data_IF_205476502050
#
_entry.id   IF_205476502050
#
_cell.length_a   1.000
_cell.length_b   1.000
_cell.length_c   1.000
_cell.angle_alpha   90.00
_cell.angle_beta   90.00
_cell.angle_gamma   90.00
#
_symmetry.space_group_name_H-M   'P 1'
#
loop_
_entity.id
_entity.type
_entity.pdbx_description
1 polymer ?
#
# COMPACT_ATOMS: atom_id res chain seq x y z
N UNK A 1 -16.96 66.15 -46.36
CA UNK A 1 -15.71 66.56 -46.69
C UNK A 1 -15.01 65.15 -46.64
N UNK A 2 -14.43 64.71 -47.45
CA UNK A 2 -13.64 63.27 -47.78
C UNK A 2 -14.58 61.73 -47.49
N UNK A 3 -15.07 61.20 -48.35
CA UNK A 3 -14.03 60.40 -49.31
C UNK A 3 -13.63 59.41 -48.84
N UNK A 4 -14.60 57.74 -49.32
CA UNK A 4 -14.03 56.61 -50.46
C UNK A 4 -13.02 55.82 -50.56
N UNK A 5 -12.61 55.08 -49.89
CA UNK A 5 -11.73 54.28 -50.97
C UNK A 5 -12.34 52.60 -50.46
N UNK A 6 -13.07 51.56 -50.91
CA UNK A 6 -13.16 50.61 -50.95
C UNK A 6 -12.20 50.25 -52.41
N UNK A 7 -11.47 49.08 -52.66
CA UNK A 7 -11.87 47.95 -53.65
C UNK A 7 -12.02 46.16 -52.87
N UNK A 8 -12.49 45.51 -52.88
CA UNK A 8 -12.78 44.73 -53.82
C UNK A 8 -12.41 42.94 -53.76
N UNK A 9 -12.94 42.38 -52.82
CA UNK A 9 -13.29 41.12 -53.95
C UNK A 9 -11.93 40.13 -53.52
N UNK A 10 -11.23 39.59 -52.73
CA UNK A 10 -10.71 38.81 -52.53
C UNK A 10 -11.59 37.18 -53.23
N UNK A 11 -11.07 36.75 -53.92
CA UNK A 11 -11.87 35.77 -54.53
C UNK A 11 -11.74 34.34 -53.43
N UNK A 12 -13.19 34.60 -53.00
CA UNK A 12 -13.36 33.40 -51.76
C UNK A 12 -12.44 31.92 -52.52
N UNK A 13 -12.46 31.50 -53.35
CA UNK A 13 -12.45 30.54 -54.10
C UNK A 13 -10.48 30.03 -53.72
N UNK A 14 -9.62 31.35 -54.35
CA UNK A 14 -8.26 31.09 -53.94
C UNK A 14 -7.81 31.03 -52.45
N UNK A 15 -8.28 31.80 -51.52
CA UNK A 15 -7.77 31.56 -50.43
C UNK A 15 -8.70 29.77 -50.01
N UNK A 16 -9.76 29.23 -50.29
CA UNK A 16 -9.71 27.86 -49.70
C UNK A 16 -8.86 26.92 -50.51
N UNK A 17 -8.66 27.40 -52.00
CA UNK A 17 -6.96 25.93 -52.67
C UNK A 17 -5.88 26.48 -51.78
N UNK A 18 -5.21 27.42 -51.21
CA UNK A 18 -4.59 27.76 -50.70
C UNK A 18 -3.87 27.27 -49.58
N UNK A 19 -5.59 27.25 -48.67
CA UNK A 19 -5.15 26.61 -47.20
C UNK A 19 -5.34 24.83 -47.05
N UNK A 20 -5.89 24.36 -48.78
CA UNK A 20 -6.11 23.09 -48.74
C UNK A 20 -4.50 22.52 -49.21
N UNK A 21 -3.79 23.10 -49.63
CA UNK A 21 -2.56 22.67 -50.54
C UNK A 21 -1.63 23.02 -49.47
N UNK A 22 -1.48 24.10 -48.25
CA UNK A 22 -0.82 23.89 -47.01
C UNK A 22 -1.11 23.21 -46.36
N UNK A 23 -2.36 22.16 -46.03
CA UNK A 23 -3.53 21.09 -45.23
C UNK A 23 -2.19 19.84 -46.09
N UNK A 24 -2.53 19.86 -47.22
CA UNK A 24 -1.77 18.62 -47.74
C UNK A 24 0.02 18.37 -47.99
N UNK A 25 0.64 19.56 -47.65
CA UNK A 25 2.03 19.62 -47.48
C UNK A 25 2.39 19.52 -46.43
N UNK A 26 1.45 19.64 -45.39
CA UNK A 26 1.85 19.73 -43.65
C UNK A 26 1.77 18.32 -43.30
N UNK A 27 0.45 17.18 -44.37
CA UNK A 27 0.26 16.03 -43.87
C UNK A 27 1.26 15.00 -44.92
N UNK A 28 1.68 15.21 -45.85
CA UNK A 28 3.20 15.02 -46.31
C UNK A 28 4.25 14.75 -45.52
N UNK A 29 4.80 16.30 -44.90
CA UNK A 29 5.91 15.60 -44.12
C UNK A 29 5.66 15.45 -42.84
N UNK A 30 4.45 15.56 -42.42
CA UNK A 30 4.38 14.43 -41.28
C UNK A 30 4.37 12.55 -41.65
N UNK A 31 4.02 12.18 -43.20
CA UNK A 31 4.15 11.03 -43.35
C UNK A 31 5.51 10.35 -43.66
N UNK A 32 6.32 11.48 -44.19
CA UNK A 32 7.63 11.11 -44.51
C UNK A 32 8.76 11.16 -43.41
N UNK A 33 8.41 12.05 -42.21
CA UNK A 33 9.09 11.87 -40.78
C UNK A 33 8.74 10.51 -39.68
N UNK A 34 7.58 9.92 -40.43
CA UNK A 34 7.46 8.21 -39.71
C UNK A 34 8.23 7.36 -40.09
N UNK A 35 8.76 7.11 -41.54
CA UNK A 35 9.58 6.14 -42.06
C UNK A 35 11.09 5.73 -41.53
N UNK A 36 11.49 6.47 -40.86
CA UNK A 36 12.84 6.81 -40.25
C UNK A 36 12.75 6.01 -39.01
N UNK A 37 12.89 4.68 -38.63
CA UNK A 37 13.28 3.99 -37.86
C UNK A 37 15.04 3.79 -37.60
N UNK A 38 15.57 3.70 -36.93
CA UNK A 38 17.11 2.87 -37.06
C UNK A 38 17.16 1.69 -36.65
N UNK A 39 17.64 0.66 -37.27
CA UNK A 39 17.88 -0.55 -36.58
C UNK A 39 19.04 -1.16 -35.72
N UNK A 40 18.91 -0.15 -34.81
CA UNK A 40 19.59 -0.03 -33.54
C UNK A 40 19.79 -0.86 -31.67
N UNK A 41 18.44 -1.29 -32.18
CA UNK A 41 17.91 -2.06 -30.80
C UNK A 41 18.06 -3.41 -30.39
N UNK A 42 18.10 -4.10 -31.79
CA UNK A 42 18.99 -5.79 -31.46
C UNK A 42 20.33 -5.66 -31.04
N UNK A 43 21.37 -4.88 -31.32
CA UNK A 43 22.76 -4.45 -31.24
C UNK A 43 23.04 -4.06 -29.78
N UNK A 44 21.77 -3.03 -29.15
CA UNK A 44 21.64 -3.16 -27.60
C UNK A 44 21.55 -3.99 -26.83
N UNK A 45 20.66 -5.23 -27.28
CA UNK A 45 20.12 -6.08 -26.39
C UNK A 45 21.62 -6.92 -26.16
N UNK A 46 21.89 -7.33 -27.15
CA UNK A 46 23.04 -7.79 -27.29
C UNK A 46 24.51 -7.84 -26.27
N UNK A 47 24.69 -6.53 -26.95
CA UNK A 47 25.61 -5.68 -25.36
C UNK A 47 25.31 -6.26 -23.84
N UNK A 48 24.07 -5.94 -24.09
CA UNK A 48 23.54 -5.88 -22.33
C UNK A 48 23.49 -7.52 -22.00
N UNK A 49 23.58 -8.29 -22.85
CA UNK A 49 23.35 -9.79 -22.65
C UNK A 49 25.18 -10.10 -22.28
N UNK A 50 25.85 -9.55 -23.30
CA UNK A 50 27.62 -9.73 -22.69
C UNK A 50 28.10 -9.14 -21.50
N UNK A 51 27.51 -7.84 -21.18
CA UNK A 51 27.97 -7.34 -20.44
C UNK A 51 27.25 -7.90 -18.18
N UNK A 52 26.25 -8.99 -18.67
CA UNK A 52 26.01 -9.66 -18.12
C UNK A 52 26.58 -11.21 -17.42
N UNK A 53 27.05 -11.62 -18.72
CA UNK A 53 27.56 -12.56 -18.43
C UNK A 53 29.15 -12.64 -18.21
N UNK A 54 29.57 -11.67 -18.39
CA UNK A 54 30.95 -10.89 -18.16
C UNK A 54 30.71 -10.84 -16.59
N UNK A 55 29.59 -9.90 -15.92
CA UNK A 55 28.89 -10.17 -14.44
C UNK A 55 29.48 -11.41 -13.32
N UNK A 56 28.07 -12.19 -14.10
CA UNK A 56 28.50 -13.30 -13.76
C UNK A 56 29.57 -14.36 -13.70
N UNK A 57 30.34 -14.17 -15.02
CA UNK A 57 31.70 -14.95 -14.70
C UNK A 57 32.16 -14.34 -13.19
N UNK A 58 32.98 -12.87 -12.67
CA UNK A 58 33.23 -12.10 -11.82
C UNK A 58 32.82 -12.56 -10.58
N UNK A 59 31.58 -12.48 -10.45
CA UNK A 59 30.99 -12.93 -9.28
C UNK A 59 30.86 -14.51 -8.93
N UNK A 60 31.53 -15.39 -9.78
CA UNK A 60 31.62 -16.85 -9.56
C UNK A 60 33.41 -16.88 -9.19
N UNK A 61 34.00 -16.16 -9.66
CA UNK A 61 35.39 -16.25 -9.20
C UNK A 61 36.12 -15.84 -7.75
N UNK A 62 34.88 -14.77 -7.54
CA UNK A 62 34.77 -14.51 -6.17
C UNK A 62 34.31 -15.15 -4.96
N UNK A 63 33.45 -16.60 -5.13
CA UNK A 63 32.96 -16.81 -4.32
C UNK A 63 33.55 -18.02 -4.12
N UNK A 64 35.17 -18.71 -4.59
CA UNK A 64 36.01 -19.06 -4.48
C UNK A 64 37.11 -18.77 -3.43
N UNK A 65 37.29 -17.38 -3.39
CA UNK A 65 37.98 -17.47 -1.85
C UNK A 65 37.46 -17.14 -1.20
N UNK A 66 36.18 -17.02 -0.82
CA UNK A 66 35.46 -16.66 0.62
C UNK A 66 35.53 -18.34 1.08
N UNK A 67 35.89 -19.27 0.70
CA UNK A 67 35.61 -20.72 1.39
C UNK A 67 36.39 -21.08 3.07
N UNK A 68 37.33 -20.36 2.81
CA UNK A 68 38.42 -20.37 3.60
C UNK A 68 38.27 -20.02 5.11
N UNK A 69 37.22 -19.49 5.63
CA UNK A 69 36.87 -18.80 6.94
C UNK A 69 35.59 -19.13 7.55
N UNK A 70 35.90 -20.53 8.23
CA UNK A 70 35.09 -21.00 9.24
C UNK A 70 35.93 -21.26 10.03
N UNK A 71 35.75 -20.27 11.50
CA UNK A 71 36.07 -20.55 12.89
C UNK A 71 36.05 -18.94 13.81
N UNK A 72 35.04 -19.18 14.22
CA UNK A 72 34.46 -18.88 15.45
C UNK A 72 33.00 -18.99 16.21
N UNK A 73 32.87 -19.60 16.84
CA UNK A 73 31.77 -20.22 17.80
C UNK A 73 31.74 -19.29 18.89
N UNK A 74 29.99 -18.83 19.61
CA UNK A 74 29.41 -18.59 20.59
C UNK A 74 30.04 -16.91 20.99
N UNK A 75 28.45 -16.26 21.31
CA UNK A 75 28.63 -15.73 22.23
C UNK A 75 26.89 -15.18 22.50
N UNK A 76 26.41 -15.82 23.33
CA UNK A 76 25.60 -15.32 24.15
C UNK A 76 25.84 -14.08 25.25
N UNK A 77 25.68 -12.51 24.42
CA UNK A 77 25.50 -11.93 25.29
C UNK A 77 24.37 -10.71 25.59
N UNK A 78 23.90 -10.67 26.88
CA UNK A 78 22.64 -9.45 27.29
C UNK A 78 23.97 -8.83 28.15
N UNK A 79 24.05 -7.83 27.87
CA UNK A 79 24.70 -6.91 27.89
C UNK A 79 23.96 -6.31 29.84
N UNK A 80 24.34 -7.06 30.83
CA UNK A 80 24.41 -6.23 31.85
C UNK A 80 25.14 -4.77 32.14
N UNK A 81 24.31 -3.98 32.69
CA UNK A 81 24.72 -2.37 32.64
C UNK A 81 25.34 -2.34 34.07
N UNK A 82 26.76 -2.23 33.54
CA UNK A 82 27.43 -1.64 34.84
C UNK A 82 28.33 -0.43 34.80
N UNK A 83 27.70 0.70 34.78
CA UNK A 83 28.15 2.39 34.61
C UNK A 83 28.57 2.82 36.01
N UNK A 84 29.87 3.45 35.80
CA UNK A 84 30.35 4.02 36.91
C UNK A 84 29.89 5.58 36.68
N UNK A 85 29.63 5.92 38.01
CA UNK A 85 29.51 7.75 38.08
C UNK A 85 30.44 8.51 37.45
N UNK A 86 30.32 9.40 36.23
CA UNK A 86 30.68 10.43 35.88
C UNK A 86 31.11 10.91 34.66
N UNK A 87 30.52 9.49 33.59
CA UNK A 87 31.47 10.13 32.25
C UNK A 87 29.91 10.16 31.70
N UNK A 88 29.75 11.42 31.44
CA UNK A 88 28.58 12.50 30.57
C UNK A 88 28.52 11.31 29.13
N UNK A 89 28.18 9.98 28.68
CA UNK A 89 28.47 9.45 27.75
C UNK A 89 28.23 10.83 26.24
N UNK A 90 28.79 10.27 25.09
CA UNK A 90 28.75 11.09 24.18
C UNK A 90 28.02 9.80 22.84
N UNK A 91 27.14 9.10 23.63
CA UNK A 91 26.39 8.08 23.73
C UNK A 91 25.24 8.29 22.54
N UNK A 92 25.15 7.51 21.53
CA UNK A 92 23.79 7.72 20.86
C UNK A 92 22.55 8.14 21.34
N UNK A 93 21.59 9.15 20.95
CA UNK A 93 20.40 9.30 21.58
C UNK A 93 19.70 8.53 22.54
N UNK A 94 19.21 8.36 23.25
CA UNK A 94 18.59 7.09 24.27
C UNK A 94 16.93 6.95 23.44
N UNK A 95 16.96 6.56 22.19
CA UNK A 95 15.60 6.68 21.42
C UNK A 95 14.49 5.74 21.82
N UNK A 96 14.67 5.05 23.15
CA UNK A 96 13.61 4.39 23.80
C UNK A 96 12.58 5.73 24.46
N UNK A 97 11.72 5.80 23.60
CA UNK A 97 11.16 6.86 24.88
C UNK A 97 10.31 6.54 26.41
N UNK A 98 10.59 7.54 27.06
CA UNK A 98 10.21 7.93 28.48
C UNK A 98 8.80 7.01 28.38
N UNK A 99 8.35 6.25 28.41
CA UNK A 99 6.94 5.61 28.53
C UNK A 99 5.94 5.64 29.58
N UNK A 100 6.46 6.38 30.85
CA UNK A 100 6.43 7.21 31.83
C UNK A 100 5.63 8.51 31.90
N UNK A 101 6.01 9.30 31.60
CA UNK A 101 6.35 10.77 30.79
C UNK A 101 5.32 10.55 29.77
N UNK A 102 5.32 9.73 28.78
CA UNK A 102 4.13 9.57 27.99
C UNK A 102 2.71 9.19 28.25
N UNK A 103 2.25 8.66 29.26
CA UNK A 103 1.23 7.71 30.31
C UNK A 103 0.56 9.43 30.52
N UNK A 104 1.22 10.25 30.99
CA UNK A 104 0.88 11.91 31.73
C UNK A 104 0.26 12.35 30.20
N UNK A 105 0.44 12.28 29.34
CA UNK A 105 0.05 13.22 28.07
C UNK A 105 -1.37 12.96 28.27
N UNK A 106 -2.57 13.81 27.51
CA UNK A 106 -3.83 14.45 27.37
C UNK A 106 -3.89 13.82 25.97
N UNK A 107 -3.97 12.62 25.46
CA UNK A 107 -4.63 12.32 23.92
C UNK A 107 -5.90 13.58 23.97
N UNK A 108 -5.37 13.69 22.16
CA UNK A 108 -6.75 14.70 21.32
C UNK A 108 -7.65 13.84 21.75
N UNK A 109 -7.72 12.69 21.00
CA UNK A 109 -8.65 11.36 20.17
C UNK A 109 -8.47 10.69 21.56
N UNK A 110 -9.32 10.63 22.65
CA UNK A 110 -9.29 9.28 23.41
C UNK A 110 -10.00 8.27 23.55
N UNK A 111 -9.59 6.99 23.23
CA UNK A 111 -9.82 5.80 22.80
C UNK A 111 -10.08 4.64 23.70
N UNK A 112 -10.58 3.52 23.76
CA UNK A 112 -10.83 2.30 24.85
C UNK A 112 -9.32 2.37 25.54
N UNK A 113 -9.13 2.16 26.67
CA UNK A 113 -7.76 1.81 27.08
C UNK A 113 -7.81 0.55 27.26
N UNK A 114 -8.78 -0.31 27.13
CA UNK A 114 -8.75 -1.99 27.52
C UNK A 114 -9.21 -2.28 26.16
N UNK A 115 -8.87 -1.85 25.01
CA UNK A 115 -9.19 -2.35 24.01
C UNK A 115 -7.52 -2.41 22.98
N UNK A 116 -7.22 -3.06 22.49
CA UNK A 116 -5.77 -2.59 21.82
C UNK A 116 -5.88 -2.99 20.56
N UNK A 117 -5.14 -1.94 19.54
CA UNK A 117 -4.98 -2.51 18.04
C UNK A 117 -3.66 -2.42 17.05
N UNK A 118 -3.36 -3.14 16.85
CA UNK A 118 -1.40 -3.01 16.62
C UNK A 118 -1.42 -3.93 14.97
N UNK A 119 -0.67 -2.97 13.50
CA UNK A 119 -0.53 -4.09 12.91
C UNK A 119 0.69 -4.92 12.89
N UNK A 120 0.37 -5.95 12.04
CA UNK A 120 1.99 -6.75 11.40
C UNK A 120 1.61 -5.96 9.87
N UNK A 121 3.48 -5.56 9.85
CA UNK A 121 3.13 -4.35 8.39
C UNK A 121 3.97 -5.65 7.35
N UNK A 122 3.64 -5.21 6.56
CA UNK A 122 4.53 -5.77 4.65
C UNK A 122 5.09 -4.41 4.02
N UNK A 123 5.99 -5.58 3.14
CA UNK A 123 6.79 -4.79 2.27
C UNK A 123 7.53 -3.58 2.06
N UNK A 124 8.29 -2.25 2.11
CA UNK A 124 8.89 -1.36 2.26
C UNK A 124 8.51 -0.48 3.23
N UNK A 125 9.59 0.43 3.48
CA UNK A 125 9.36 1.53 4.69
C UNK A 125 8.09 2.36 4.35
N UNK A 126 8.12 2.94 3.27
CA UNK A 126 6.69 3.61 2.82
C UNK A 126 5.26 3.41 2.89
N UNK A 127 5.79 1.97 2.37
CA UNK A 127 4.14 0.69 2.54
C UNK A 127 3.99 0.55 4.00
N UNK A 128 4.94 0.39 4.67
CA UNK A 128 4.80 0.11 6.42
C UNK A 128 4.06 1.05 7.08
N UNK A 129 4.46 2.85 6.92
CA UNK A 129 4.59 3.82 7.19
C UNK A 129 2.53 3.75 6.38
N UNK A 130 2.50 3.75 5.41
CA UNK A 130 1.16 3.72 5.11
C UNK A 130 -0.14 2.63 5.90
N UNK A 131 0.26 1.27 6.31
CA UNK A 131 -0.18 0.28 6.14
C UNK A 131 -0.65 1.09 8.26
N UNK A 132 0.53 1.79 8.72
CA UNK A 132 0.39 2.14 10.26
C UNK A 132 -0.68 3.47 9.87
N UNK A 133 -0.64 4.22 8.86
CA UNK A 133 -1.23 5.06 9.13
C UNK A 133 -2.68 4.44 8.99
N UNK A 134 -2.75 3.40 7.97
CA UNK A 134 -4.57 2.94 7.59
C UNK A 134 -4.91 2.71 9.46
N UNK A 135 -3.83 1.72 10.28
CA UNK A 135 -4.46 1.15 11.08
C UNK A 135 -4.58 2.14 11.90
N UNK A 136 -4.38 3.36 12.48
CA UNK A 136 -4.59 4.87 13.05
C UNK A 136 -5.81 5.00 12.98
N UNK A 137 -6.35 5.22 11.72
CA UNK A 137 -7.88 5.07 11.21
C UNK A 137 -8.54 4.24 11.44
N UNK A 138 -8.17 2.95 11.54
CA UNK A 138 -9.15 1.83 12.12
C UNK A 138 -9.54 1.92 13.29
N UNK A 139 -8.34 2.48 14.06
CA UNK A 139 -7.95 2.56 15.51
C UNK A 139 -9.08 3.14 15.92
N UNK A 140 -9.29 4.48 15.45
CA UNK A 140 -10.26 5.51 15.91
C UNK A 140 -12.04 4.94 15.49
N UNK A 141 -12.04 4.39 14.18
CA UNK A 141 -13.18 4.10 13.91
C UNK A 141 -13.45 2.61 14.94
N UNK A 142 -12.86 2.05 15.41
CA UNK A 142 -13.31 0.69 16.26
C UNK A 142 -13.13 0.94 17.99
N UNK A 143 -12.53 2.61 17.99
CA UNK A 143 -12.21 2.70 19.54
C UNK A 143 -11.46 1.73 20.69
N UNK A 144 -10.03 1.86 19.21
CA UNK A 144 -9.25 0.92 20.08
C UNK A 144 -7.48 1.74 20.14
N UNK A 145 -7.30 1.45 21.57
CA UNK A 145 -6.19 2.68 21.40
C UNK A 145 -5.01 1.81 20.77
N UNK A 146 -4.02 2.69 20.19
CA UNK A 146 -2.93 1.78 19.09
C UNK A 146 -1.81 1.59 20.19
N UNK A 147 -1.19 0.02 19.29
CA UNK A 147 0.11 -0.47 20.08
C UNK A 147 0.75 0.27 18.87
N UNK A 148 2.02 0.91 19.22
CA UNK A 148 3.03 1.04 17.92
C UNK A 148 3.51 -0.40 17.49
N UNK A 149 3.07 -0.42 15.80
CA UNK A 149 4.31 -1.59 15.45
C UNK A 149 5.50 -1.97 15.49
N UNK A 150 6.00 -2.65 15.49
CA UNK A 150 7.50 -3.10 14.82
C UNK A 150 7.21 -2.91 12.89
N UNK A 151 8.31 -2.01 13.16
CA UNK A 151 8.95 -2.21 11.20
C UNK A 151 9.69 -3.29 11.00
N UNK A 152 9.73 -3.68 9.87
CA UNK A 152 10.82 -4.48 9.48
C UNK A 152 11.74 -3.80 8.34
N UNK A 153 12.45 -4.60 8.13
CA UNK A 153 13.60 -4.21 6.93
C UNK A 153 13.07 -4.27 5.39
N UNK A 154 13.29 -3.77 4.82
CA UNK A 154 13.09 -4.67 3.13
C UNK A 154 13.48 -5.78 2.76
N UNK A 155 13.26 -6.69 2.74
CA UNK A 155 13.99 -7.81 1.91
C UNK A 155 14.80 -8.07 1.47
N UNK A 156 14.17 -7.01 0.09
CA UNK A 156 15.14 -6.62 -1.20
C UNK A 156 16.60 -5.68 -1.39
N UNK A 157 16.49 -4.49 -0.90
CA UNK A 157 16.89 -3.49 -0.35
C UNK A 157 18.12 -3.54 0.89
N UNK A 158 17.73 -4.69 2.09
CA UNK A 158 18.23 -4.09 3.34
C UNK A 158 18.72 -5.97 3.93
N UNK A 159 19.42 -6.78 2.43
CA UNK A 159 19.41 -8.17 2.80
C UNK A 159 21.05 -7.68 3.78
N UNK A 160 20.72 -8.36 5.20
CA UNK A 160 22.03 -8.79 5.74
C UNK A 160 22.44 -9.96 5.27
N UNK A 161 23.64 -10.22 4.64
CA UNK A 161 24.12 -10.85 3.74
C UNK A 161 24.49 -12.45 4.63
N UNK A 162 24.03 -12.51 6.28
CA UNK A 162 24.33 -13.36 7.12
C UNK A 162 22.97 -14.26 7.51
N UNK A 163 21.92 -13.19 7.41
CA UNK A 163 20.23 -13.67 8.00
C UNK A 163 19.40 -14.47 7.02
N UNK A 164 18.99 -15.92 7.29
CA UNK A 164 18.01 -16.51 6.75
C UNK A 164 16.62 -15.93 6.85
N UNK A 165 16.71 -14.86 7.94
CA UNK A 165 15.75 -14.27 8.17
C UNK A 165 15.17 -13.15 7.86
N UNK A 166 14.02 -12.63 7.02
CA UNK A 166 13.95 -11.13 6.60
C UNK A 166 12.94 -10.49 7.58
N UNK A 167 12.66 -10.53 8.83
CA UNK A 167 11.95 -10.42 9.36
C UNK A 167 12.40 -9.51 10.55
N UNK A 168 13.95 -8.66 10.18
CA UNK A 168 14.50 -7.67 11.57
C UNK A 168 13.78 -6.84 11.68
N UNK A 169 13.31 -6.55 12.40
CA UNK A 169 12.65 -5.66 13.11
C UNK A 169 12.78 -4.40 13.76
N UNK A 170 12.60 -3.21 13.08
CA UNK A 170 13.09 -2.03 13.47
C UNK A 170 12.41 -1.34 14.57
N UNK A 171 12.54 -0.94 15.97
CA UNK A 171 11.65 -0.65 16.75
C UNK A 171 10.61 0.85 16.16
N UNK A 172 9.55 1.45 16.95
CA UNK A 172 8.63 2.23 15.94
C UNK A 172 8.96 3.45 16.58
N UNK A 173 9.86 3.85 17.68
CA UNK A 173 10.83 5.24 17.83
C UNK A 173 11.81 5.27 17.13
N UNK A 174 12.44 4.39 16.16
CA UNK A 174 13.24 4.64 14.95
C UNK A 174 12.65 5.24 13.55
N UNK A 175 11.28 5.05 13.52
CA UNK A 175 10.31 6.12 12.54
C UNK A 175 9.44 6.62 12.79
N UNK A 176 9.24 7.03 13.73
CA UNK A 176 8.11 7.84 13.73
C UNK A 176 8.58 8.69 15.55
N UNK A 177 7.98 9.88 15.51
CA UNK A 177 7.93 10.52 16.77
C UNK A 177 6.60 10.07 17.86
N UNK A 178 6.73 9.47 19.00
CA UNK A 178 5.98 8.38 19.75
C UNK A 178 5.27 9.33 20.74
N UNK A 179 6.02 10.81 21.11
CA UNK A 179 4.97 11.51 21.41
C UNK A 179 4.47 12.69 21.05
N UNK A 180 4.70 12.70 19.76
CA UNK A 180 3.76 13.32 19.18
C UNK A 180 2.52 12.27 18.52
N UNK A 181 2.18 10.74 18.71
CA UNK A 181 1.13 9.92 18.06
C UNK A 181 0.33 10.27 20.03
N UNK A 182 1.43 10.05 20.74
CA UNK A 182 0.77 10.07 21.98
C UNK A 182 -0.21 11.14 22.46
N UNK A 183 0.27 12.11 21.86
CA UNK A 183 -0.37 13.67 22.09
C UNK A 183 -1.86 13.44 21.24
N UNK A 184 -1.23 12.76 20.34
CA UNK A 184 -2.39 13.11 18.80
C UNK A 184 -3.83 12.13 19.98
N UNK A 185 -3.47 10.64 20.03
CA UNK A 185 -4.23 9.72 20.03
C UNK A 185 -4.15 8.60 20.95
N UNK A 186 -4.58 8.33 21.95
CA UNK A 186 -4.59 7.02 23.31
C UNK A 186 -3.65 5.98 22.08
N UNK A 187 -2.43 5.99 22.92
CA UNK A 187 -0.98 5.31 22.38
C UNK A 187 -0.95 4.34 23.70
N UNK A 188 -0.17 2.96 23.35
CA UNK A 188 0.23 2.21 24.00
C UNK A 188 1.29 1.45 24.50
N UNK A 189 2.32 1.26 25.23
CA UNK A 189 3.88 0.95 25.33
C UNK A 189 4.02 -0.28 25.12
N UNK A 190 4.54 -0.40 23.58
CA UNK A 190 5.06 -2.38 22.96
C UNK A 190 4.93 -3.03 23.59
N UNK A 191 6.06 -2.82 24.86
CA UNK A 191 6.87 -3.66 26.06
C UNK A 191 5.70 -4.13 26.94
N UNK A 192 4.93 -3.60 27.22
CA UNK A 192 3.59 -4.21 27.88
C UNK A 192 2.84 -4.62 27.69
N UNK A 193 2.07 -4.73 26.09
CA UNK A 193 1.49 -5.32 25.40
C UNK A 193 1.13 -6.83 25.50
N UNK A 194 2.07 -7.79 26.06
CA UNK A 194 2.21 -9.17 26.17
C UNK A 194 1.59 -9.31 27.46
N UNK A 195 1.75 -8.38 28.64
CA UNK A 195 1.44 -8.76 30.09
C UNK A 195 -0.43 -8.32 30.26
N UNK A 196 -0.43 -6.94 29.06
CA UNK A 196 -2.04 -6.74 28.89
C UNK A 196 -2.88 -7.15 27.88
N UNK A 197 -2.42 -8.19 27.36
CA UNK A 197 -3.01 -8.89 26.46
C UNK A 197 -3.33 -10.29 26.96
N UNK A 198 -2.82 -10.96 28.12
CA UNK A 198 -2.77 -12.43 28.78
C UNK A 198 -1.92 -13.12 27.88
N UNK A 199 -0.41 -12.42 26.93
CA UNK A 199 0.43 -13.31 26.07
C UNK A 199 -0.30 -13.37 24.84
N UNK A 200 -1.65 -12.98 24.86
CA UNK A 200 -1.80 -13.79 23.06
C UNK A 200 -2.96 -12.66 22.79
N UNK A 201 -2.83 -12.37 21.06
CA UNK A 201 -4.13 -11.77 20.81
C UNK A 201 -5.48 -12.46 20.12
N UNK A 202 -6.47 -12.00 20.77
CA UNK A 202 -8.15 -12.33 20.59
C UNK A 202 -8.18 -12.34 19.30
N UNK A 203 -7.66 -11.56 18.24
CA UNK A 203 -8.70 -11.59 16.98
C UNK A 203 -7.75 -10.50 16.06
N UNK A 204 -7.63 -11.61 15.23
CA UNK A 204 -6.88 -11.05 14.15
C UNK A 204 -7.41 -10.60 12.92
N UNK A 205 -7.23 -8.99 12.60
CA UNK A 205 -7.98 -8.50 11.06
C UNK A 205 -7.27 -9.17 10.15
N UNK A 206 -8.36 -9.47 9.16
CA UNK A 206 -7.75 -10.05 7.95
C UNK A 206 -7.72 -9.25 6.57
N UNK A 207 -6.80 -8.27 5.99
CA UNK A 207 -6.43 -7.55 4.60
C UNK A 207 -6.75 -8.30 3.78
N UNK A 208 -6.20 -9.46 3.44
CA UNK A 208 -6.16 -10.28 2.35
C UNK A 208 -6.12 -11.68 2.60
N UNK A 209 -6.42 -12.69 2.02
CA UNK A 209 -6.44 -14.14 1.87
C UNK A 209 -4.92 -15.09 2.11
N UNK A 210 -4.12 -14.72 1.31
CA UNK A 210 -2.28 -14.84 1.44
C UNK A 210 -1.80 -14.26 2.73
N UNK A 211 -1.71 -14.52 3.95
CA UNK A 211 -1.00 -14.39 4.95
C UNK A 211 -0.01 -14.99 5.48
N UNK A 212 0.50 -15.91 5.18
CA UNK A 212 0.72 -17.22 5.93
C UNK A 212 1.57 -17.87 5.30
N UNK A 213 2.43 -17.19 4.55
CA UNK A 213 3.30 -17.60 2.91
C UNK A 213 5.08 -16.66 3.48
N UNK A 214 5.93 -17.56 3.28
CA UNK A 214 7.19 -17.07 3.17
C UNK A 214 7.61 -15.67 3.90
N UNK A 215 7.97 -14.69 3.89
CA UNK A 215 8.59 -13.63 4.88
C UNK A 215 7.13 -13.16 5.79
N UNK A 216 6.01 -13.54 5.55
CA UNK A 216 4.56 -13.00 6.37
C UNK A 216 5.07 -14.03 7.73
N UNK A 217 5.10 -15.21 7.29
CA UNK A 217 5.38 -16.08 8.45
C UNK A 217 6.20 -15.79 9.61
N UNK A 218 7.58 -15.17 9.04
CA UNK A 218 8.82 -14.97 9.83
C UNK A 218 7.98 -13.57 10.33
N UNK A 219 7.54 -12.45 9.90
CA UNK A 219 7.25 -11.41 10.64
C UNK A 219 6.23 -11.87 11.48
N UNK A 220 5.16 -12.54 11.54
CA UNK A 220 4.28 -13.33 12.35
C UNK A 220 5.23 -13.64 13.95
N UNK A 221 6.40 -14.62 13.64
CA UNK A 221 6.92 -14.62 15.24
C UNK A 221 7.90 -13.65 15.83
N UNK A 222 8.32 -13.07 14.42
CA UNK A 222 9.01 -11.79 14.87
C UNK A 222 8.60 -11.15 15.94
N UNK A 223 7.64 -10.24 15.40
CA UNK A 223 6.15 -9.68 16.18
C UNK A 223 5.95 -10.18 17.19
N UNK A 224 5.40 -11.30 17.22
CA UNK A 224 5.36 -12.33 18.56
C UNK A 224 6.42 -11.83 19.70
N UNK A 225 7.32 -12.33 19.45
CA UNK A 225 8.53 -12.20 20.27
C UNK A 225 8.92 -10.63 20.22
N UNK A 226 8.42 -9.70 19.90
CA UNK A 226 8.96 -8.00 20.06
C UNK A 226 7.97 -7.79 20.84
N UNK A 227 6.69 -8.58 20.87
CA UNK A 227 5.68 -8.43 22.25
C UNK A 227 5.33 -8.89 23.37
N UNK A 228 6.63 -9.96 23.34
CA UNK A 228 6.41 -10.84 24.02
C UNK A 228 5.47 -11.85 24.43
N UNK A 229 4.82 -11.96 22.71
CA UNK A 229 3.14 -12.65 23.09
C UNK A 229 3.80 -14.12 22.04
N UNK A 230 2.46 -15.27 22.36
CA UNK A 230 2.35 -16.24 21.44
C UNK A 230 1.42 -16.18 21.30
N UNK A 231 1.00 -17.32 20.14
CA UNK A 231 -0.48 -18.39 19.59
C UNK A 231 -0.62 -18.81 21.02
N UNK A 232 -1.84 -19.01 20.92
CA UNK A 232 -2.59 -20.13 22.03
C UNK A 232 -2.43 -21.62 21.15
N UNK A 233 -1.38 -22.39 22.57
CA UNK A 233 -1.58 -23.58 21.88
C UNK A 233 -2.86 -24.29 20.88
N UNK A 234 -2.78 -24.89 19.68
CA UNK A 234 -3.66 -25.39 18.61
C UNK A 234 -4.27 -24.17 18.10
N UNK A 235 -3.90 -22.92 17.98
CA UNK A 235 -4.17 -21.50 17.49
C UNK A 235 -3.16 -21.51 16.97
N UNK A 236 -2.20 -21.52 16.53
CA UNK A 236 -1.11 -21.64 15.45
C UNK A 236 -2.07 -21.36 13.78
N UNK A 237 -0.54 -20.30 13.71
CA UNK A 237 -0.76 -20.38 11.72
C UNK A 237 -0.56 -21.16 11.45
N UNK A 238 -1.52 -21.77 10.39
CA UNK A 238 -1.67 -22.91 9.27
C UNK A 238 -1.86 -22.55 8.28
N UNK A 239 -1.59 -23.25 7.60
CA UNK A 239 -1.82 -23.31 5.67
C UNK A 239 -2.10 -24.87 4.92
N UNK A 240 -3.50 -24.48 5.07
CA UNK A 240 -4.20 -25.86 4.12
C UNK A 240 -4.14 -25.92 2.33
N UNK A 241 -3.64 -25.82 2.31
CA UNK A 241 -3.17 -26.11 0.50
C UNK A 241 -3.32 -24.59 -0.07
N UNK A 242 -3.75 -23.31 -0.10
CA UNK A 242 -3.59 -22.21 -0.37
C UNK A 242 -4.55 -21.17 0.02
N UNK A 243 -5.21 -22.09 1.52
CA UNK A 243 -5.91 -20.77 2.47
C UNK A 243 -5.04 -20.94 3.54
N UNK A 244 -4.71 -19.96 4.09
CA UNK A 244 -4.14 -20.05 5.92
C UNK A 244 -5.29 -19.63 6.37
N UNK A 245 -5.04 -20.27 7.58
CA UNK A 245 -6.23 -20.51 8.81
C UNK A 245 -5.68 -19.91 9.76
N UNK A 246 -6.18 -18.87 10.93
CA UNK A 246 -5.85 -18.73 12.08
C UNK A 246 -7.02 -18.24 12.63
N UNK A 247 -7.27 -19.20 14.06
CA UNK A 247 -8.57 -19.23 14.52
C UNK A 247 -8.89 -17.66 15.29
N UNK A 248 -10.25 -17.32 14.98
CA UNK A 248 -10.32 -15.90 15.64
C UNK A 248 -10.37 -15.01 14.56
N UNK A 249 -9.89 -15.46 13.22
CA UNK A 249 -9.80 -13.97 12.24
C UNK A 249 -10.72 -13.49 11.57
N UNK A 250 -11.07 -12.73 11.03
CA UNK A 250 -12.26 -11.73 10.61
C UNK A 250 -11.79 -10.89 9.94
N UNK A 251 -12.14 -10.50 8.59
CA UNK A 251 -13.75 -11.36 8.63
C UNK A 251 -13.56 -12.47 7.66
N UNK A 252 -14.99 -13.34 7.32
CA UNK A 252 -14.82 -14.14 6.76
C UNK A 252 -13.89 -14.13 5.19
N UNK A 253 -12.97 -15.10 4.72
CA UNK A 253 -12.63 -15.26 3.50
C UNK A 253 -13.08 -14.68 2.02
N UNK A 254 -14.55 -14.93 2.36
CA UNK A 254 -15.87 -15.25 1.56
C UNK A 254 -15.40 -13.41 1.33
N UNK A 255 -15.53 -12.68 2.11
CA UNK A 255 -15.60 -11.15 2.13
C UNK A 255 -14.33 -10.43 1.43
N UNK A 256 -13.32 -11.45 1.40
CA UNK A 256 -12.02 -11.01 1.30
C UNK A 256 -11.82 -11.06 -0.31
N UNK A 257 -11.00 -10.72 -1.27
CA UNK A 257 -10.99 -10.68 -2.67
C UNK A 257 -10.59 -12.11 -3.19
N UNK A 258 -10.67 -12.94 -3.98
CA UNK A 258 -10.04 -14.41 -4.54
C UNK A 258 -9.17 -14.28 -5.36
N UNK A 259 -9.19 -12.98 -6.35
CA UNK A 259 -7.51 -13.52 -6.85
C UNK A 259 -6.64 -12.28 -6.01
N UNK A 260 -6.60 -12.84 -4.74
CA UNK A 260 -5.27 -12.54 -3.77
C UNK A 260 -5.58 -10.24 -3.88
N UNK A 261 -4.67 -10.00 -3.21
CA UNK A 261 -4.45 -8.50 -2.98
C UNK A 261 -4.91 -8.32 -1.54
N UNK A 262 -5.52 -6.79 -1.41
CA UNK A 262 -5.59 -6.34 -0.14
C UNK A 262 -7.43 -6.10 -0.33
N UNK A 263 -7.80 -5.91 0.73
CA UNK A 263 -9.62 -5.47 0.55
C UNK A 263 -9.39 -3.93 0.58
N UNK A 264 -10.64 -3.43 -0.06
CA UNK A 264 -10.10 -2.01 -0.18
C UNK A 264 -11.56 -1.39 0.50
N UNK A 265 -11.59 -0.77 1.60
CA UNK A 265 -12.98 -0.60 2.17
C UNK A 265 -13.11 1.02 2.60
N UNK A 266 -14.36 1.39 2.19
CA UNK A 266 -14.51 2.50 2.73
C UNK A 266 -14.26 3.22 3.98
N UNK A 267 -14.55 4.75 4.12
CA UNK A 267 -13.94 5.45 4.90
C UNK A 267 -15.37 5.09 6.06
N UNK A 268 -16.50 4.44 5.51
CA UNK A 268 -17.69 4.63 6.49
C UNK A 268 -17.24 3.87 7.89
N UNK A 269 -17.52 4.14 9.16
CA UNK A 269 -17.63 3.73 10.86
C UNK A 269 -18.34 2.76 10.33
N UNK A 270 -19.49 2.25 9.86
CA UNK A 270 -20.32 1.04 10.07
C UNK A 270 -20.09 0.63 8.93
N UNK A 271 -19.33 0.30 8.04
CA UNK A 271 -19.08 -0.72 6.97
C UNK A 271 -17.36 -1.39 7.82
N UNK A 272 -16.66 -0.32 8.75
CA UNK A 272 -15.63 -1.08 9.23
C UNK A 272 -16.21 -2.05 10.52
N UNK A 273 -16.93 -0.91 11.01
CA UNK A 273 -17.43 -1.62 12.62
C UNK A 273 -17.56 -3.47 11.62
N UNK A 274 -18.92 -3.46 10.69
CA UNK A 274 -19.12 -4.65 10.12
C UNK A 274 -18.28 -5.79 10.05
N UNK A 275 -16.81 -5.24 9.37
CA UNK A 275 -15.59 -5.66 9.01
C UNK A 275 -14.89 -6.34 9.90
N UNK A 276 -14.84 -5.45 11.44
CA UNK A 276 -13.65 -5.51 12.19
C UNK A 276 -14.34 -5.34 13.70
N UNK A 277 -15.44 -5.23 13.96
CA UNK A 277 -16.07 -5.24 14.69
C UNK A 277 -15.85 -6.43 15.81
N UNK A 278 -15.48 -6.06 17.09
CA UNK A 278 -14.74 -7.59 17.99
C UNK A 278 -15.09 -7.40 19.34
N UNK A 279 -15.08 -8.34 19.96
CA UNK A 279 -15.33 -7.95 22.01
C UNK A 279 -13.60 -8.42 22.35
N UNK A 280 -12.72 -8.89 21.82
CA UNK A 280 -11.55 -9.21 22.01
C UNK A 280 -10.69 -8.15 22.37
N UNK A 281 -9.88 -7.89 23.33
CA UNK A 281 -8.83 -7.21 24.03
C UNK A 281 -8.22 -6.69 23.01
N UNK A 282 -7.16 -7.45 22.23
CA UNK A 282 -6.07 -7.40 21.54
C UNK A 282 -6.11 -8.03 20.52
N UNK A 283 -6.04 -6.84 19.58
CA UNK A 283 -6.22 -6.91 17.75
C UNK A 283 -5.07 -6.67 17.21
N UNK A 284 -5.18 -7.79 16.38
CA UNK A 284 -3.76 -7.87 15.15
C UNK A 284 -4.40 -7.43 13.70
N UNK A 285 -3.94 -6.53 13.37
CA UNK A 285 -4.31 -5.90 11.74
C UNK A 285 -3.19 -6.57 10.77
N UNK A 286 -3.78 -7.82 9.98
CA UNK A 286 -3.38 -8.88 9.24
C UNK A 286 -2.63 -7.99 7.69
N UNK A 287 -0.99 -7.80 7.99
CA UNK A 287 -0.51 -6.86 6.32
C UNK A 287 -1.02 -5.73 6.06
N UNK A 288 -1.74 -4.62 7.07
CA UNK A 288 -2.60 -3.54 5.71
C UNK A 288 -1.37 -2.79 5.15
N UNK A 289 -2.24 -3.00 3.66
CA UNK A 289 -1.73 -1.74 3.03
C UNK A 289 -2.35 -1.91 1.63
N UNK A 290 -2.38 0.01 1.65
CA UNK A 290 -3.67 0.07 0.56
C UNK A 290 -4.99 -0.55 1.15
N UNK A 291 -5.78 -1.01 2.24
CA UNK A 291 -6.89 -1.32 2.73
C UNK A 291 -8.17 -0.15 2.85
N UNK A 292 -7.34 1.02 2.94
CA UNK A 292 -8.69 2.17 3.43
C UNK A 292 -8.57 3.12 1.77
N UNK A 293 -9.87 3.65 1.59
CA UNK A 293 -9.85 4.34 0.20
C UNK A 293 -9.94 5.72 0.95
N UNK A 294 -8.97 6.27 1.46
CA UNK A 294 -8.97 7.72 1.87
C UNK A 294 -9.30 9.02 1.06
N UNK A 295 -9.55 8.63 -0.88
CA UNK A 295 -9.82 9.40 -1.91
C UNK A 295 -11.27 9.97 -2.00
N UNK A 296 -12.52 9.74 -1.03
CA UNK A 296 -13.58 9.71 -0.62
C UNK A 296 -13.49 10.91 0.63
N UNK A 297 -12.82 10.61 1.01
CA UNK A 297 -12.85 11.37 3.21
C UNK A 297 -12.08 12.65 2.22
N UNK A 298 -11.71 13.17 1.72
CA UNK A 298 -11.52 14.66 1.35
C UNK A 298 -12.60 15.08 0.84
N UNK A 299 -13.41 14.98 -0.10
CA UNK A 299 -14.67 15.51 -0.79
C UNK A 299 -15.82 15.97 0.25
N UNK A 300 -15.81 15.60 1.29
CA UNK A 300 -16.59 16.40 2.47
C UNK A 300 -17.27 17.33 2.17
N UNK A 301 -18.26 17.56 1.58
CA UNK A 301 -19.49 18.28 2.34
C UNK A 301 -20.08 16.95 3.18
N UNK A 302 -20.58 17.06 4.82
CA UNK A 302 -20.83 16.54 5.25
C UNK A 302 -22.48 16.08 4.74
N UNK A 303 -22.67 14.79 3.89
CA UNK A 303 -23.46 14.26 3.58
C UNK A 303 -24.23 12.74 4.07
N UNK A 304 -24.93 13.00 4.76
CA UNK A 304 -25.98 12.25 5.84
C UNK A 304 -25.85 11.01 5.32
N UNK A 305 -25.76 10.04 6.70
CA UNK A 305 -25.38 8.35 6.53
C UNK A 305 -26.45 7.67 5.91
N UNK A 306 -27.70 8.36 5.48
CA UNK A 306 -28.98 7.88 5.44
C UNK A 306 -29.15 7.13 3.82
N UNK A 307 -27.46 7.36 2.73
CA UNK A 307 -28.13 7.14 1.50
C UNK A 307 -27.73 5.75 1.76
N UNK A 308 -26.98 4.91 2.46
CA UNK A 308 -26.05 3.56 2.09
C UNK A 308 -26.87 1.79 2.88
N UNK A 309 -28.65 2.65 2.74
CA UNK A 309 -29.53 1.68 2.70
C UNK A 309 -29.67 0.93 1.45
N UNK A 310 -28.83 0.32 0.75
CA UNK A 310 -29.09 -0.62 -0.83
C UNK A 310 -28.10 -1.50 -1.36
N UNK A 311 -27.72 -3.01 -0.85
CA UNK A 311 -27.42 -3.85 -1.53
C UNK A 311 -25.39 -3.52 -1.44
N UNK A 312 -24.83 -4.80 -0.81
CA UNK A 312 -23.69 -4.67 -1.42
C UNK A 312 -23.28 -5.19 -2.47
N UNK A 313 -23.19 -4.47 -3.76
CA UNK A 313 -22.71 -4.80 -4.99
C UNK A 313 -21.40 -4.38 -5.12
N UNK A 314 -20.68 -5.49 -4.73
CA UNK A 314 -19.15 -5.56 -5.29
C UNK A 314 -18.74 -6.28 -6.42
N UNK A 315 -19.38 -5.36 -7.29
CA UNK A 315 -18.93 -5.50 -8.40
C UNK A 315 -19.06 -4.33 -9.65
N UNK A 316 -17.75 -3.35 -9.51
CA UNK A 316 -17.41 -2.71 -10.31
C UNK A 316 -16.55 -1.39 -9.99
N UNK A 317 -15.03 -1.77 -10.24
CA UNK A 317 -14.28 -0.68 -10.16
C UNK A 317 -13.13 -0.75 -10.79
N UNK A 318 -13.26 -0.97 -12.21
CA UNK A 318 -11.82 -0.46 -13.25
C UNK A 318 -11.82 0.67 -13.31
N UNK A 319 -10.95 1.09 -12.26
CA UNK A 319 -10.16 2.19 -12.19
C UNK A 319 -8.76 1.90 -12.87
N UNK A 320 -8.82 2.15 -14.15
CA UNK A 320 -7.74 2.35 -15.27
C UNK A 320 -6.46 3.23 -14.14
N UNK A 321 -5.58 2.93 -13.99
CA UNK A 321 -4.43 4.13 -13.78
C UNK A 321 -4.08 4.65 -15.53
N UNK A 322 -3.57 5.48 -15.16
CA UNK A 322 -3.30 6.29 -16.31
C UNK A 322 -1.75 5.47 -17.15
N UNK A 323 -2.21 4.93 -17.93
CA UNK A 323 -1.07 4.65 -18.90
C UNK A 323 -1.20 5.52 -19.99
N UNK A 324 0.43 5.87 -19.88
CA UNK A 324 0.76 7.04 -20.81
C UNK A 324 0.42 5.84 -22.33
N UNK A 325 0.07 6.88 -23.78
CA UNK A 325 0.70 6.52 -25.10
C UNK A 325 -0.52 4.94 -25.54
N UNK A 326 -1.79 5.58 -26.34
CA UNK A 326 -1.64 5.13 -27.42
C UNK A 326 -2.83 5.57 -28.12
N UNK A 327 -3.14 6.06 -29.46
CA UNK A 327 -4.29 6.44 -29.64
C UNK A 327 -5.37 5.60 -30.35
N UNK A 328 -6.78 5.63 -29.95
CA UNK A 328 -7.90 5.07 -31.17
C UNK A 328 -8.09 5.72 -31.97
N UNK A 329 -8.39 5.59 -32.71
CA UNK A 329 -9.04 5.80 -34.42
C UNK A 329 -10.23 5.45 -34.47
N UNK A 330 -11.33 6.40 -34.02
CA UNK A 330 -12.85 5.56 -34.75
C UNK A 330 -14.11 7.16 -34.44
N UNK A 331 -14.60 7.52 -35.46
CA UNK A 331 -15.57 8.65 -35.46
C UNK A 331 -16.52 8.51 -35.44
N UNK A 332 -17.69 8.54 -34.31
CA UNK A 332 -18.39 8.52 -35.13
C UNK A 332 -19.13 9.40 -36.01
N UNK A 333 -20.44 8.57 -36.59
CA UNK A 333 -21.53 9.57 -37.25
C UNK A 333 -22.68 8.50 -37.40
N UNK A 334 -23.50 9.45 -37.60
CA UNK A 334 -24.54 10.47 -37.05
C UNK A 334 -26.25 9.91 -37.01
N UNK A 335 -27.10 10.47 -36.13
CA UNK A 335 -28.43 10.43 -36.79
C UNK A 335 -28.97 11.32 -37.78
N UNK A 336 -29.96 10.16 -38.16
CA UNK A 336 -31.15 11.35 -38.88
C UNK A 336 -32.10 10.94 -38.48
N UNK A 337 -33.11 12.02 -38.42
CA UNK A 337 -34.97 11.77 -37.96
C UNK A 337 -35.12 12.06 -39.23
N UNK A 338 -36.36 11.33 -39.32
CA UNK A 338 -37.02 11.73 -40.45
C UNK A 338 -38.62 10.93 -39.93
N UNK A 339 -39.63 11.74 -39.67
CA UNK A 339 -40.79 11.35 -39.34
C UNK A 339 -42.16 11.02 -40.42
N UNK A 340 -43.12 10.13 -40.44
CA UNK A 340 -44.54 10.09 -40.55
C UNK A 340 -45.05 8.88 -39.98
N UNK A 341 -46.49 9.10 -39.46
CA UNK A 341 -47.35 8.09 -39.12
C UNK A 341 -48.53 8.08 -40.19
N UNK A 342 -48.81 7.00 -40.24
CA UNK A 342 -50.37 6.43 -40.80
C UNK A 342 -50.43 5.01 -41.48
N UNK A 343 -51.34 3.94 -41.13
CA UNK A 343 -52.49 3.95 -40.48
C UNK A 343 -52.35 2.51 -41.80
N UNK A 344 -52.83 1.30 -41.78
CA UNK A 344 -53.86 0.82 -41.59
C UNK A 344 -53.75 -0.68 -41.31
N UNK A 345 -54.71 -1.90 -40.84
CA UNK A 345 -54.73 -3.03 -40.73
C UNK A 345 -55.47 -2.90 -41.45
N UNK A 346 -55.59 -4.17 -42.19
CA UNK A 346 -56.93 -5.92 -42.25
C UNK A 346 -56.43 -6.41 -43.03
N UNK A 347 -56.25 -7.76 -42.71
CA UNK A 347 -57.14 -8.81 -43.30
C UNK A 347 -57.31 -10.12 -41.93
N UNK A 348 -58.86 -10.23 -42.72
CA UNK A 348 -60.25 -10.87 -42.04
C UNK A 348 -60.60 -10.55 -41.09
#
# INVERSE_FOLDING_TARGET
>A
MIARLFPQSVNCGLLLLIISAVIMVSFIFQLENQTQRPANDSSRKERRKQELMQALKELATDKIEAKDRDNYLDARIIPEDVSEPGQQESGCPKWYPDWSALAELQPRIKLDPNKFLTPILTYGPNNQQRGFRETVFLAVKLNRTIVPPAFFKHSRTDKDDDSESHAHIIAPWHRFDISALATMISTEDPMKIGNKCGGHFQNYFKAKRGYCTGSNKDRFYALFNFFSMSFVSGQELTKNKNVCHLENSIPDDKLLPSKGGPIYLPTSERVLKRFYASKGKCALWLFPYHCIQFKNSLKGNAISEDQLNDSPDLSSGQGRGPNFGQKSIAKAKRKRSESEAKANFFFK
#
